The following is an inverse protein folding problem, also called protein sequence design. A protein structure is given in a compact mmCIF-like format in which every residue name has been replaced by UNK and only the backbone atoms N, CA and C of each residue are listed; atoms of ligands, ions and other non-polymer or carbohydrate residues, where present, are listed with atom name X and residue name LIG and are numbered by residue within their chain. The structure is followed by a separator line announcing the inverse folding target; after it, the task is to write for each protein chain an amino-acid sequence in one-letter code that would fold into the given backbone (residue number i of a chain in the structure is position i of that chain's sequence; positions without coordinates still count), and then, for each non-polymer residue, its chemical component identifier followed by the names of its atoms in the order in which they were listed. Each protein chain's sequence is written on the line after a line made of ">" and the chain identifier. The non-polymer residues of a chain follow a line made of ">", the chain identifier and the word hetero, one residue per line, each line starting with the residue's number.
data_IF_170582417179
#
_entry.id   IF_170582417179
#
_cell.length_a   1.000
_cell.length_b   1.000
_cell.length_c   1.000
_cell.angle_alpha   90.00
_cell.angle_beta   90.00
_cell.angle_gamma   90.00
#
_symmetry.space_group_name_H-M   'P 1'
#
loop_
_entity.id
_entity.type
_entity.pdbx_description
1 polymer ?
#
# COMPACT_ATOMS: atom_id res chain seq x y z
N UNK A 1 1.82 5.60 -8.15
CA UNK A 1 3.04 4.81 -7.91
C UNK A 1 4.57 5.37 -6.96
N UNK A 2 3.91 3.86 -6.23
CA UNK A 2 4.96 3.65 -5.23
C UNK A 2 6.42 2.64 -5.56
N UNK A 3 7.25 2.81 -5.44
CA UNK A 3 8.85 1.67 -5.72
C UNK A 3 8.61 0.91 -5.00
N UNK A 4 9.33 -0.47 -5.08
CA UNK A 4 9.53 -1.52 -4.75
C UNK A 4 9.99 -1.02 -3.27
N UNK A 5 11.10 -0.33 -3.25
CA UNK A 5 11.64 0.48 -1.69
C UNK A 5 10.85 1.26 -0.71
N UNK A 6 9.40 1.62 -1.37
CA UNK A 6 8.71 2.58 -0.59
C UNK A 6 8.62 3.89 -0.93
N UNK A 7 9.42 3.91 -1.95
CA UNK A 7 9.38 5.84 -2.62
C UNK A 7 7.82 6.07 -3.23
N UNK A 8 7.59 7.25 -2.82
CA UNK A 8 6.68 7.70 -3.61
C UNK A 8 6.89 8.64 -4.60
N UNK A 9 6.14 8.58 -6.02
CA UNK A 9 6.48 8.95 -7.60
C UNK A 9 5.30 9.48 -7.81
N UNK A 10 4.33 9.29 -7.62
CA UNK A 10 2.82 9.80 -7.47
C UNK A 10 1.80 9.02 -6.71
N UNK A 11 1.19 9.78 -6.24
CA UNK A 11 -0.09 9.09 -5.20
C UNK A 11 -0.94 10.25 -4.82
N UNK A 12 -2.11 9.57 -5.29
CA UNK A 12 -3.67 10.41 -4.80
C UNK A 12 -3.64 10.23 -3.21
N UNK A 13 -3.95 10.90 -2.26
CA UNK A 13 -4.94 10.83 -0.90
C UNK A 13 -3.86 10.11 0.04
N UNK A 14 -2.15 9.87 -0.54
CA UNK A 14 -0.91 9.91 0.40
C UNK A 14 -0.26 10.59 1.06
N UNK A 15 -0.06 10.57 2.26
CA UNK A 15 1.16 11.83 2.75
C UNK A 15 2.07 10.82 2.91
N UNK A 16 2.03 10.41 3.32
CA UNK A 16 3.47 9.35 3.95
C UNK A 16 3.54 7.61 3.01
N UNK A 17 4.53 6.84 2.99
CA UNK A 17 4.48 5.76 2.88
C UNK A 17 6.41 5.32 3.55
N UNK A 18 6.07 4.11 3.91
CA UNK A 18 7.12 3.82 4.84
C UNK A 18 7.48 2.06 5.01
N UNK A 19 8.20 1.40 4.18
CA UNK A 19 8.37 0.05 4.28
C UNK A 19 8.70 0.04 5.46
N UNK A 20 8.38 -1.67 5.90
CA UNK A 20 8.11 -2.48 7.05
C UNK A 20 8.92 -3.46 7.17
N UNK A 21 9.02 -4.08 5.96
CA UNK A 21 9.35 -5.34 5.71
C UNK A 21 9.33 -5.50 4.12
N UNK A 22 10.46 -6.66 3.76
CA UNK A 22 9.67 -7.27 2.21
C UNK A 22 8.16 -7.50 2.03
N UNK A 23 7.67 -6.90 1.09
CA UNK A 23 6.45 -7.14 0.33
C UNK A 23 5.46 -6.19 1.54
N UNK A 24 5.85 -5.57 2.50
CA UNK A 24 4.86 -4.84 3.52
C UNK A 24 4.99 -3.53 3.44
N UNK A 25 3.64 -3.03 3.36
CA UNK A 25 4.03 -1.31 3.20
C UNK A 25 2.91 -0.24 4.36
N UNK A 26 3.45 0.62 5.52
CA UNK A 26 2.80 1.00 5.68
C UNK A 26 2.12 2.62 5.21
N UNK A 27 0.59 2.61 4.73
CA UNK A 27 0.58 3.88 3.68
C UNK A 27 0.06 4.95 4.92
N UNK A 28 0.41 6.08 4.80
CA UNK A 28 -0.94 7.05 5.59
C UNK A 28 -1.27 8.38 4.36
N UNK A 29 -2.41 8.18 4.80
CA UNK A 29 -3.56 8.89 4.56
C UNK A 29 -3.21 10.34 4.40
N UNK A 30 -3.85 11.13 3.56
CA UNK A 30 -4.56 12.65 4.08
C UNK A 30 -5.16 12.76 4.44
N UNK A 31 -5.44 13.71 6.33
CA UNK A 31 -6.13 13.98 7.07
C UNK A 31 -7.67 13.85 6.69
N UNK A 32 -7.69 14.41 5.26
CA UNK A 32 -9.31 15.19 4.98
C UNK A 32 -9.67 13.58 4.17
N UNK A 33 -9.27 12.40 4.50
CA UNK A 33 -9.37 11.26 3.60
C UNK A 33 -9.42 10.32 5.19
N UNK A 34 -10.73 9.35 4.98
CA UNK A 34 -11.12 8.86 6.09
C UNK A 34 -10.92 7.19 5.74
N UNK A 35 -10.06 6.41 5.91
CA UNK A 35 -9.65 5.14 5.68
C UNK A 35 -10.70 4.37 5.98
N UNK A 36 -11.38 4.66 7.04
CA UNK A 36 -12.58 3.64 7.65
C UNK A 36 -13.60 3.87 6.49
N UNK A 37 -13.62 5.13 5.58
CA UNK A 37 -14.89 5.01 4.52
C UNK A 37 -14.54 4.64 3.04
N UNK A 38 -13.24 5.27 2.95
CA UNK A 38 -12.66 5.00 1.77
C UNK A 38 -12.41 3.61 1.70
N UNK A 39 -12.49 3.43 -0.18
CA UNK A 39 -11.93 1.87 -0.59
C UNK A 39 -10.13 2.36 -0.89
N UNK A 40 -9.47 2.11 -0.37
CA UNK A 40 -8.45 2.25 -1.65
C UNK A 40 -8.19 1.06 -2.39
N UNK A 41 -8.53 1.30 -3.42
CA UNK A 41 -7.60 0.52 -4.80
C UNK A 41 -6.12 0.74 -4.97
N UNK A 42 -5.68 -0.85 -5.03
CA UNK A 42 -4.43 -1.25 -5.62
C UNK A 42 -4.41 -1.76 -7.00
N UNK A 43 -3.56 -1.06 -8.09
CA UNK A 43 -3.25 -2.04 -9.03
C UNK A 43 -1.69 -1.95 -9.41
N UNK A 44 -1.22 -3.02 -9.24
CA UNK A 44 0.18 -3.75 -10.15
C UNK A 44 0.53 -2.92 -11.22
N UNK A 45 2.30 -2.18 -10.94
CA UNK A 45 2.78 -1.62 -11.78
C UNK A 45 3.44 -2.60 -12.62
N UNK A 46 3.69 -3.92 -12.48
CA UNK A 46 4.58 -5.04 -13.75
C UNK A 46 3.52 -5.82 -13.52
N UNK A 47 3.60 -5.90 -15.32
CA UNK A 47 3.21 -7.20 -15.72
C UNK A 47 3.63 -8.62 -15.56
N UNK A 48 4.77 -9.09 -15.14
CA UNK A 48 5.55 -10.35 -14.81
C UNK A 48 4.13 -10.78 -13.99
N UNK A 49 3.89 -12.09 -14.98
CA UNK A 49 2.91 -13.42 -14.46
C UNK A 49 3.09 -13.52 -12.90
N UNK A 50 1.79 -13.23 -11.73
CA UNK A 50 2.52 -14.08 -10.62
C UNK A 50 2.84 -12.87 -9.42
N UNK A 51 2.39 -12.00 -9.19
CA UNK A 51 1.91 -11.38 -8.23
C UNK A 51 1.46 -10.53 -7.66
N UNK A 52 0.71 -10.16 -6.50
CA UNK A 52 -0.71 -9.70 -6.35
C UNK A 52 -0.64 -8.68 -5.39
N UNK A 53 -1.38 -7.63 -4.79
CA UNK A 53 -1.26 -6.64 -4.13
C UNK A 53 -2.66 -6.49 -2.80
N UNK A 54 -2.60 -6.23 -1.87
CA UNK A 54 -3.73 -6.32 -1.41
C UNK A 54 -3.80 -5.15 -0.36
N UNK A 55 -4.66 -4.78 0.13
CA UNK A 55 -4.79 -3.58 1.20
C UNK A 55 -5.86 -4.17 2.25
N UNK A 56 -4.98 -4.16 3.32
CA UNK A 56 -5.81 -4.44 4.49
C UNK A 56 -5.96 -3.41 5.31
N UNK A 57 -7.01 -3.31 6.64
CA UNK A 57 -7.25 -2.69 7.83
C UNK A 57 -6.14 -2.38 8.41
N UNK A 58 -5.08 -0.94 8.75
CA UNK A 58 -4.00 -0.98 9.91
C UNK A 58 -4.42 -1.48 10.37
N UNK A 59 -3.64 -1.79 11.22
CA UNK A 59 -3.36 -3.02 12.78
C UNK A 59 -2.04 -2.52 12.93
N UNK A 60 -1.79 -2.07 14.62
CA UNK A 60 -0.69 -1.99 15.27
C UNK A 60 0.69 -3.04 14.46
N UNK A 61 2.05 -1.86 14.17
CA UNK A 61 2.61 -0.45 14.38
C UNK A 61 1.82 0.64 13.14
N UNK A 62 0.86 0.26 12.37
CA UNK A 62 0.67 0.94 10.97
C UNK A 62 -0.08 2.51 11.62
N UNK A 63 -0.26 2.98 13.17
CA UNK A 63 -0.55 3.69 13.52
C UNK A 63 -2.11 3.89 13.12
N UNK A 64 -2.85 5.07 13.64
CA UNK A 64 -4.31 5.29 13.30
C UNK A 64 -5.06 4.49 12.40
N UNK A 65 -5.73 3.53 12.75
CA UNK A 65 -6.47 2.85 11.70
C UNK A 65 -7.53 3.93 10.55
N UNK A 66 -8.05 4.99 10.95
CA UNK A 66 -8.85 6.04 10.47
C UNK A 66 -7.55 6.49 9.04
N UNK A 67 -6.40 6.74 9.58
CA UNK A 67 -5.38 7.54 8.69
C UNK A 67 -4.73 6.60 8.31
N UNK A 68 -4.29 5.26 8.24
CA UNK A 68 -3.19 4.22 7.98
C UNK A 68 -4.22 3.19 7.46
N UNK A 69 -3.14 2.91 6.22
CA UNK A 69 -3.96 1.21 5.59
C UNK A 69 -2.30 0.60 5.75
N UNK A 70 -2.28 -0.71 6.05
CA UNK A 70 -1.43 -1.71 5.21
C UNK A 70 -1.73 -2.29 3.86
N UNK A 71 -0.64 -2.41 3.38
CA UNK A 71 -0.58 -2.75 1.80
C UNK A 71 0.45 -3.95 1.95
N UNK A 72 0.07 -4.73 1.47
CA UNK A 72 1.07 -6.40 1.05
C UNK A 72 1.31 -6.54 -0.42
N UNK A 73 2.09 -7.01 -0.63
CA UNK A 73 2.77 -7.45 -2.30
C UNK A 73 3.39 -8.62 -2.17
N UNK A 74 3.06 -9.38 -3.00
CA UNK A 74 3.25 -11.19 -2.79
C UNK A 74 3.84 -11.76 -4.20
N UNK A 75 3.79 -12.72 -4.36
CA UNK A 75 4.00 -13.65 -5.79
C UNK A 75 3.01 -14.53 -5.29
N UNK A 76 2.48 -14.74 -6.67
CA UNK A 76 1.60 -15.84 -6.75
C UNK A 76 2.05 -17.73 -6.41
N UNK A 77 3.62 -17.60 -6.27
CA UNK A 77 3.74 -18.59 -5.64
C UNK A 77 3.81 -19.01 -4.30
N UNK A 78 3.19 -18.00 -3.50
CA UNK A 78 3.32 -17.13 -2.27
C UNK A 78 4.87 -16.33 -1.44
N UNK A 79 4.28 -16.00 -0.63
CA UNK A 79 5.36 -15.12 0.04
C UNK A 79 5.25 -13.73 -0.35
N UNK A 80 5.97 -12.95 0.28
CA UNK A 80 5.85 -11.31 0.39
C UNK A 80 7.16 -10.94 -0.62
N UNK A 81 6.80 -9.99 -2.01
CA UNK A 81 7.65 -9.66 -2.40
C UNK A 81 7.72 -8.12 -2.67
N UNK A 82 8.61 -7.50 -2.85
CA UNK A 82 8.45 -5.90 -2.90
C UNK A 82 8.56 -5.49 -4.64
N UNK A 83 7.40 -5.05 -4.68
CA UNK A 83 6.91 -4.27 -6.56
C UNK A 83 6.58 -3.09 -6.27
N UNK A 84 6.89 -2.12 -7.39
CA UNK A 84 6.05 -1.20 -7.35
C UNK A 84 4.31 -1.77 -7.82
N UNK A 85 3.57 -0.26 -7.07
CA UNK A 85 2.19 -0.66 -7.07
C UNK A 85 2.16 0.81 -7.61
N UNK A 86 0.67 0.62 -7.77
CA UNK A 86 -0.29 2.25 -7.57
C UNK A 86 -1.32 2.13 -6.35
N UNK A 87 -1.56 3.49 -5.74
CA UNK A 87 -2.97 3.18 -4.91
C UNK A 87 -3.27 4.35 -4.79
N UNK A 88 -4.72 4.20 -4.63
CA UNK A 88 -5.60 5.68 -4.51
C UNK A 88 -6.68 5.42 -3.77
N UNK A 89 -6.59 6.17 -3.19
CA UNK A 89 -7.96 6.09 -2.28
C UNK A 89 -8.44 7.70 -2.06
N UNK A 90 -10.12 7.28 -2.51
CA UNK A 90 -10.72 8.07 -2.76
C UNK A 90 -12.14 7.54 -1.64
#
# INVERSE_FOLDING_TARGET
>A
MINADGTVVRSTGVTKVSKISTGAYYIELDPDINAAKAVPVISKLWTGAGTDAYVGTSSTPCGDPARNVLVFTTKAAGGFFDVPFNITVD
#
